data_IF_891953138114
#
_entry.id   IF_891953138114
#
_cell.length_a   1.000
_cell.length_b   1.000
_cell.length_c   1.000
_cell.angle_alpha   90.00
_cell.angle_beta   90.00
_cell.angle_gamma   90.00
#
_symmetry.space_group_name_H-M   'P 1'
#
loop_
_entity.id
_entity.type
_entity.pdbx_description
1 polymer ?
#
# COMPACT_ATOMS: atom_id res chain seq x y z
N UNK A 1 -36.13 -60.17 -16.15
CA UNK A 1 -35.59 -61.54 -15.05
C UNK A 1 -34.42 -62.13 -14.78
N UNK A 2 -34.43 -62.40 -13.35
CA UNK A 2 -32.94 -62.63 -12.96
C UNK A 2 -32.51 -61.87 -11.87
N UNK A 3 -33.59 -61.55 -10.83
CA UNK A 3 -33.55 -61.83 -9.42
C UNK A 3 -32.11 -61.69 -8.69
N UNK A 4 -32.66 -61.13 -7.61
CA UNK A 4 -32.09 -60.71 -6.15
C UNK A 4 -30.97 -61.77 -5.30
N UNK A 5 -30.12 -61.40 -4.96
CA UNK A 5 -29.45 -62.16 -3.46
C UNK A 5 -29.12 -61.01 -2.70
N UNK A 6 -29.99 -61.08 -1.75
CA UNK A 6 -29.46 -60.38 -0.28
C UNK A 6 -28.89 -61.34 0.63
N UNK A 7 -28.00 -60.45 0.78
CA UNK A 7 -27.31 -61.52 2.29
C UNK A 7 -26.72 -60.18 3.46
N UNK A 8 -27.61 -60.43 4.81
CA UNK A 8 -27.67 -59.95 5.56
C UNK A 8 -26.57 -61.18 6.84
N UNK A 9 -25.57 -60.29 7.20
CA UNK A 9 -24.91 -61.26 8.12
C UNK A 9 -24.31 -60.26 9.61
N UNK A 10 -25.01 -60.90 10.89
CA UNK A 10 -24.67 -60.20 11.98
C UNK A 10 -23.60 -60.98 12.71
N UNK A 11 -23.27 -60.07 14.33
CA UNK A 11 -22.19 -61.14 14.69
C UNK A 11 -21.22 -59.87 15.02
N UNK A 12 -20.66 -59.62 16.42
CA UNK A 12 -21.23 -59.44 17.61
C UNK A 12 -20.69 -57.90 18.44
N UNK A 13 -21.42 -57.79 19.29
CA UNK A 13 -21.00 -56.64 20.24
C UNK A 13 -19.38 -57.39 21.36
N UNK A 14 -18.69 -56.17 21.27
CA UNK A 14 -17.57 -56.51 22.83
C UNK A 14 -17.55 -55.41 23.58
N UNK A 15 -17.02 -55.76 24.81
CA UNK A 15 -17.48 -54.24 25.22
C UNK A 15 -15.83 -54.71 26.17
N UNK A 16 -14.98 -53.65 26.19
CA UNK A 16 -13.86 -53.05 27.06
C UNK A 16 -13.52 -51.66 27.35
N UNK A 17 -13.99 -51.69 28.75
CA UNK A 17 -14.02 -50.37 29.34
C UNK A 17 -12.62 -50.20 29.40
N UNK A 18 -11.77 -49.07 28.71
CA UNK A 18 -10.83 -48.55 29.60
C UNK A 18 -10.75 -47.12 30.34
N UNK A 19 -10.41 -47.24 31.87
CA UNK A 19 -10.42 -45.84 32.12
C UNK A 19 -9.21 -45.03 31.80
N UNK A 20 -9.56 -43.81 31.40
CA UNK A 20 -8.64 -42.50 31.12
C UNK A 20 -8.26 -41.63 32.19
N UNK A 21 -7.47 -41.57 33.27
CA UNK A 21 -7.21 -41.17 34.32
C UNK A 21 -7.28 -39.47 34.16
N UNK A 22 -8.15 -38.37 34.79
CA UNK A 22 -8.35 -37.26 34.59
C UNK A 22 -7.18 -36.54 35.17
N UNK A 23 -5.52 -36.05 34.34
CA UNK A 23 -4.92 -35.57 34.91
C UNK A 23 -4.98 -33.23 34.45
N UNK A 24 -5.88 -32.90 35.48
CA UNK A 24 -6.56 -31.59 34.97
C UNK A 24 -5.90 -30.69 36.07
N UNK A 25 -5.13 -30.88 36.89
CA UNK A 25 -4.89 -30.10 38.03
C UNK A 25 -3.43 -29.32 38.40
N UNK A 26 -2.65 -29.17 37.28
CA UNK A 26 -1.26 -29.04 37.84
C UNK A 26 -0.39 -27.83 36.36
N UNK A 27 -1.28 -27.57 35.53
CA UNK A 27 -1.02 -26.78 34.80
C UNK A 27 -0.81 -24.90 34.76
N UNK A 28 -2.46 -25.17 35.67
CA UNK A 28 -2.68 -23.48 36.33
C UNK A 28 -2.01 -22.63 36.80
N UNK A 29 -1.11 -23.22 37.80
CA UNK A 29 -0.65 -22.64 38.50
C UNK A 29 0.98 -21.57 37.69
N UNK A 30 1.87 -22.81 37.01
CA UNK A 30 2.71 -22.04 36.39
C UNK A 30 2.63 -21.07 35.41
N UNK A 31 1.28 -21.04 34.66
CA UNK A 31 0.84 -20.11 33.62
C UNK A 31 0.59 -18.82 34.27
N UNK A 32 -0.40 -18.62 35.26
CA UNK A 32 -0.03 -17.46 36.18
C UNK A 32 1.05 -16.63 36.72
N UNK A 33 1.98 -17.08 37.68
CA UNK A 33 3.04 -17.08 37.59
C UNK A 33 4.22 -16.23 36.69
N UNK A 34 3.73 -17.05 35.54
CA UNK A 34 4.65 -16.17 34.29
C UNK A 34 4.27 -15.11 33.44
N UNK A 35 3.06 -15.13 33.57
CA UNK A 35 2.16 -13.91 33.43
C UNK A 35 2.92 -12.76 34.37
N UNK A 36 2.46 -13.02 35.49
CA UNK A 36 3.01 -12.04 36.88
C UNK A 36 4.36 -11.46 36.23
N UNK A 37 5.19 -12.36 36.17
CA UNK A 37 6.93 -11.80 36.13
C UNK A 37 6.67 -10.72 34.64
N UNK A 38 6.03 -11.39 33.48
CA UNK A 38 6.53 -10.29 32.45
C UNK A 38 5.51 -8.73 32.48
N UNK A 39 4.53 -8.77 33.29
CA UNK A 39 3.70 -7.51 34.31
C UNK A 39 4.79 -6.86 34.70
N UNK A 40 5.26 -7.06 35.64
CA UNK A 40 6.32 -6.83 36.19
C UNK A 40 7.59 -5.97 35.76
N UNK A 41 8.24 -6.54 34.67
CA UNK A 41 9.02 -6.11 33.76
C UNK A 41 8.49 -5.27 32.98
N UNK A 42 7.15 -5.22 32.56
CA UNK A 42 7.06 -3.93 31.52
C UNK A 42 6.96 -2.53 32.39
N UNK A 43 6.28 -2.96 33.95
CA UNK A 43 6.29 -1.20 34.60
C UNK A 43 7.97 -1.38 35.34
N UNK A 44 8.60 -1.53 35.30
CA UNK A 44 9.73 -1.25 35.28
C UNK A 44 11.12 -0.56 34.14
N UNK A 45 10.54 -1.19 33.43
CA UNK A 45 10.79 -0.41 31.88
C UNK A 45 11.14 0.86 31.61
N UNK A 46 9.25 1.08 31.73
CA UNK A 46 9.00 2.39 32.08
C UNK A 46 9.26 3.69 32.57
N UNK A 47 9.89 3.26 33.84
CA UNK A 47 10.32 3.95 34.79
C UNK A 47 11.75 4.61 34.82
N UNK A 48 12.74 3.84 33.90
CA UNK A 48 13.63 4.09 32.85
C UNK A 48 14.46 4.92 32.09
N UNK A 49 13.43 5.34 31.02
CA UNK A 49 13.34 6.16 29.66
C UNK A 49 12.76 7.31 29.77
N UNK A 50 12.29 8.02 30.69
CA UNK A 50 11.73 9.04 31.17
C UNK A 50 12.59 10.43 31.92
N UNK A 51 13.98 9.98 32.30
CA UNK A 51 15.05 10.71 33.02
C UNK A 51 16.09 11.04 32.36
N UNK A 52 15.90 11.35 30.98
CA UNK A 52 16.82 11.95 30.19
C UNK A 52 16.53 12.96 29.19
N UNK A 53 15.93 14.42 29.92
CA UNK A 53 15.58 15.70 29.18
C UNK A 53 15.84 16.31 29.83
N UNK A 54 16.71 17.14 30.80
CA UNK A 54 16.81 18.32 31.22
C UNK A 54 18.30 18.62 31.32
N UNK A 55 19.01 18.89 30.28
CA UNK A 55 20.11 19.48 29.92
C UNK A 55 19.95 20.98 29.84
N UNK A 56 20.50 21.86 30.36
CA UNK A 56 20.13 23.76 30.62
C UNK A 56 21.34 23.91 29.37
N UNK A 57 20.57 24.54 28.48
CA UNK A 57 21.57 25.38 27.42
C UNK A 57 20.90 27.45 27.76
N UNK A 58 22.14 27.63 28.13
CA UNK A 58 22.23 29.18 28.39
C UNK A 58 21.75 29.87 27.62
N UNK A 59 21.24 30.75 27.55
CA UNK A 59 21.23 31.84 26.31
C UNK A 59 21.74 33.38 26.65
N UNK A 60 22.74 33.58 26.33
CA UNK A 60 23.03 35.51 26.87
C UNK A 60 22.27 36.46 26.41
N UNK A 61 21.61 36.44 27.60
CA UNK A 61 21.11 38.38 27.37
C UNK A 61 22.02 39.11 26.38
N UNK A 62 21.40 39.72 25.45
CA UNK A 62 21.97 40.97 24.99
C UNK A 62 21.35 42.19 25.44
N UNK A 63 22.07 43.26 25.65
CA UNK A 63 21.36 44.26 26.16
C UNK A 63 21.33 44.99 25.12
N UNK A 64 19.93 45.60 25.45
CA UNK A 64 19.21 46.40 24.51
C UNK A 64 19.36 48.42 25.56
N UNK A 65 20.30 48.97 25.03
CA UNK A 65 20.32 50.16 25.18
C UNK A 65 21.95 50.99 24.16
N UNK A 66 21.33 52.14 23.09
CA UNK A 66 21.90 52.74 22.61
C UNK A 66 22.09 52.51 21.36
N UNK A 67 21.76 53.65 20.31
CA UNK A 67 21.84 54.40 20.00
C UNK A 67 20.80 55.11 18.99
N UNK A 68 20.47 56.17 19.95
CA UNK A 68 20.01 57.51 18.96
C UNK A 68 20.44 58.04 18.12
N UNK A 69 20.42 58.53 17.53
CA UNK A 69 20.36 59.98 16.86
C UNK A 69 19.59 60.12 15.59
N UNK A 70 19.08 61.24 15.19
CA UNK A 70 18.50 61.73 14.47
C UNK A 70 18.69 61.85 12.74
N UNK A 71 18.06 61.44 11.93
CA UNK A 71 17.07 62.82 11.35
C UNK A 71 15.82 62.67 10.46
N UNK A 72 14.80 63.46 11.61
CA UNK A 72 13.38 63.85 10.48
C UNK A 72 13.81 64.43 9.21
N UNK A 73 13.45 64.31 7.90
CA UNK A 73 11.87 65.12 7.48
C UNK A 73 11.98 64.30 5.55
N UNK A 74 10.71 64.39 5.75
CA UNK A 74 9.66 64.68 4.49
C UNK A 74 9.68 63.59 3.16
N UNK A 75 9.48 62.71 2.61
CA UNK A 75 8.29 62.16 1.54
C UNK A 75 7.61 61.71 1.40
N UNK A 76 6.56 62.54 1.40
CA UNK A 76 5.29 61.83 1.00
C UNK A 76 5.34 61.40 -0.60
N UNK A 77 5.01 60.46 -0.71
CA UNK A 77 4.91 58.95 -1.67
C UNK A 77 3.83 58.22 -1.71
N UNK A 78 2.97 58.36 -2.68
CA UNK A 78 1.83 57.01 -2.81
C UNK A 78 1.92 55.84 -2.02
N UNK A 79 0.42 55.92 -1.38
CA UNK A 79 -0.15 54.19 -0.79
C UNK A 79 -0.78 53.84 -2.43
N UNK A 80 -0.04 53.60 -3.02
CA UNK A 80 -0.33 52.59 -3.35
C UNK A 80 -0.14 51.04 -3.40
N UNK A 81 -1.44 50.24 -3.60
CA UNK A 81 -2.41 49.32 -2.71
C UNK A 81 -0.95 48.10 -2.84
N UNK A 82 -0.65 47.96 -1.76
CA UNK A 82 0.65 46.56 -1.51
C UNK A 82 -0.89 45.38 -1.73
N UNK A 83 -0.79 44.93 -3.17
CA UNK A 83 -1.20 43.81 -3.19
C UNK A 83 -0.15 42.88 -2.86
N UNK A 84 -0.07 42.20 -1.35
CA UNK A 84 0.82 41.47 -1.25
C UNK A 84 0.47 40.05 -2.16
N UNK A 85 1.57 39.66 -2.87
CA UNK A 85 1.92 39.09 -3.64
C UNK A 85 1.95 37.37 -2.90
N UNK A 86 1.39 36.90 -2.54
CA UNK A 86 1.12 35.36 -1.70
C UNK A 86 2.10 35.15 -2.46
N UNK A 87 3.56 34.95 -2.46
CA UNK A 87 4.50 33.63 -3.20
C UNK A 87 3.69 32.38 -2.56
N UNK A 88 3.33 32.23 -3.73
CA UNK A 88 3.12 30.36 -3.61
C UNK A 88 4.35 29.56 -3.85
N UNK A 89 4.19 29.01 -2.80
CA UNK A 89 5.36 27.44 -2.76
C UNK A 89 4.46 26.95 -3.63
N UNK A 90 5.69 26.26 -4.93
CA UNK A 90 5.52 25.31 -4.94
C UNK A 90 5.03 23.96 -5.22
N UNK A 91 3.77 23.78 -4.77
CA UNK A 91 2.88 22.37 -5.05
C UNK A 91 4.31 21.06 -4.84
N UNK A 92 4.69 20.29 -4.04
CA UNK A 92 5.06 19.43 -4.02
C UNK A 92 3.96 17.97 -4.02
N UNK A 93 5.03 17.12 -4.85
CA UNK A 93 3.92 16.01 -5.02
C UNK A 93 3.76 15.12 -4.02
N UNK A 94 2.36 14.40 -3.30
CA UNK A 94 2.40 14.01 -3.03
C UNK A 94 1.92 12.09 -3.16
N UNK A 95 2.52 10.79 -2.21
CA UNK A 95 1.70 9.68 -2.26
C UNK A 95 0.20 9.79 -1.82
N UNK A 96 -1.09 9.86 -3.01
CA UNK A 96 -2.01 9.94 -3.03
C UNK A 96 -2.51 8.59 -2.60
N UNK A 97 -2.10 7.94 -3.01
CA UNK A 97 -2.53 6.40 -2.44
C UNK A 97 -2.75 6.07 -1.10
N UNK A 98 -1.41 6.71 -0.45
CA UNK A 98 -1.37 6.41 1.32
C UNK A 98 -2.22 7.08 1.96
N UNK A 99 -2.97 7.80 1.50
CA UNK A 99 -3.46 9.15 2.79
C UNK A 99 -4.83 8.24 3.07
N UNK A 100 -4.56 7.72 4.73
CA UNK A 100 -5.60 7.09 5.54
C UNK A 100 -6.95 7.43 4.77
N UNK A 101 -7.92 6.40 4.60
CA UNK A 101 -9.59 6.88 4.35
C UNK A 101 -9.68 7.74 2.99
N UNK A 102 -8.75 8.43 2.56
CA UNK A 102 -8.98 8.89 0.94
C UNK A 102 -8.90 8.18 -0.21
N UNK A 103 -8.42 7.00 0.02
CA UNK A 103 -8.40 5.94 -1.27
C UNK A 103 -8.70 4.57 -0.41
N UNK A 104 -9.88 4.08 -1.73
CA UNK A 104 -10.38 2.45 -1.29
C UNK A 104 -9.23 1.60 -2.42
N UNK A 105 -9.01 0.25 -2.21
CA UNK A 105 -8.65 -0.24 -3.34
C UNK A 105 -9.45 -1.51 -3.36
N UNK A 106 -9.60 -1.79 -4.51
CA UNK A 106 -10.39 -3.08 -5.13
C UNK A 106 -10.03 -4.14 -6.23
N UNK A 107 -10.16 -5.13 -6.09
CA UNK A 107 -9.76 -5.97 -6.86
C UNK A 107 -10.37 -6.91 -7.32
N UNK A 108 -10.69 -7.95 -8.70
CA UNK A 108 -11.55 -8.68 -9.67
C UNK A 108 -11.22 -10.09 -8.50
N UNK A 109 -10.06 -9.89 -7.87
CA UNK A 109 -9.84 -11.44 -7.42
C UNK A 109 -9.70 -11.02 -5.49
N UNK A 110 -10.45 -11.26 -4.86
CA UNK A 110 -10.30 -10.86 -3.56
C UNK A 110 -8.77 -10.88 -2.51
N UNK A 111 -7.88 -11.78 -3.28
CA UNK A 111 -6.60 -12.12 -2.98
C UNK A 111 -6.33 -13.35 -2.27
N UNK A 112 -5.18 -14.21 -2.55
CA UNK A 112 -5.43 -15.38 -1.46
C UNK A 112 -4.19 -15.51 -0.57
N UNK A 113 -3.47 -13.98 -0.44
CA UNK A 113 -2.70 -13.67 0.73
C UNK A 113 -3.09 -12.47 1.54
N UNK A 114 -2.95 -11.61 0.84
CA UNK A 114 -3.36 -10.12 1.75
C UNK A 114 -4.40 -10.01 0.63
N UNK A 115 -5.82 -8.75 1.17
CA UNK A 115 -7.26 -7.97 0.46
C UNK A 115 -6.13 -6.70 -0.01
N UNK A 116 -7.04 -5.94 -1.14
CA UNK A 116 -6.52 -5.49 -2.13
C UNK A 116 -5.69 -4.54 -1.75
N UNK A 117 -6.43 -3.54 -0.28
CA UNK A 117 -5.93 -3.02 0.51
C UNK A 117 -4.53 -2.77 1.16
N UNK A 118 -3.76 -4.36 1.31
CA UNK A 118 -2.26 -4.26 1.43
C UNK A 118 -1.55 -3.05 0.54
N UNK A 119 -1.98 -3.23 -1.08
CA UNK A 119 -1.39 -2.24 -1.98
C UNK A 119 -0.85 -0.87 -1.80
N UNK A 120 -2.01 -0.42 -0.94
CA UNK A 120 -2.28 1.38 -0.38
C UNK A 120 -1.54 1.52 1.13
N UNK A 121 -1.29 0.58 1.96
CA UNK A 121 -0.89 0.86 2.85
C UNK A 121 -0.23 2.13 3.89
N UNK A 122 -0.43 2.88 4.66
CA UNK A 122 0.60 4.03 4.93
C UNK A 122 1.87 3.66 5.21
N UNK A 123 1.92 2.69 5.81
CA UNK A 123 3.77 2.21 6.25
C UNK A 123 3.38 1.08 5.10
N UNK A 124 4.32 0.49 4.63
CA UNK A 124 4.18 -0.69 3.57
C UNK A 124 5.25 -2.02 4.74
N UNK A 125 4.03 -3.02 4.27
CA UNK A 125 4.26 -3.99 5.41
C UNK A 125 5.34 -4.77 4.32
N UNK A 126 6.35 -5.33 5.46
CA UNK A 126 7.51 -6.10 5.23
C UNK A 126 7.15 -7.44 5.48
N UNK A 127 6.37 -8.27 6.29
CA UNK A 127 5.61 -9.43 6.02
C UNK A 127 5.37 -10.01 4.65
N UNK A 128 6.08 -10.93 4.21
CA UNK A 128 5.91 -11.01 2.80
C UNK A 128 4.63 -12.06 2.29
N UNK A 129 3.90 -12.76 3.25
CA UNK A 129 2.63 -13.06 3.45
C UNK A 129 1.25 -12.81 3.45
N UNK A 130 1.56 -11.92 3.83
CA UNK A 130 0.31 -10.58 4.81
C UNK A 130 0.38 -9.34 4.21
N UNK A 131 1.65 -8.99 3.63
CA UNK A 131 1.54 -7.86 3.03
C UNK A 131 1.57 -7.33 1.82
N UNK A 132 1.12 -8.39 0.61
CA UNK A 132 0.89 -8.51 -0.58
C UNK A 132 -0.34 -9.01 -0.98
N UNK A 133 -0.64 -8.30 -2.03
CA UNK A 133 -2.22 -8.81 -3.09
C UNK A 133 -1.55 -9.41 -4.13
N UNK A 134 -2.26 -11.10 -4.04
CA UNK A 134 -1.71 -12.10 -4.96
C UNK A 134 -3.45 -12.32 -5.80
N UNK A 135 -3.08 -12.56 -7.60
CA UNK A 135 -4.45 -12.93 -7.96
C UNK A 135 -3.50 -14.19 -8.34
N UNK A 136 -3.15 -15.45 -7.43
CA UNK A 136 -3.27 -16.87 -7.90
C UNK A 136 -4.43 -17.84 -6.54
N UNK A 137 -4.10 -18.82 -7.35
CA UNK A 137 -5.61 -19.75 -6.69
C UNK A 137 -4.78 -20.23 -5.08
N UNK A 138 -3.09 -20.41 -5.24
CA UNK A 138 -2.43 -21.19 -3.93
C UNK A 138 -1.67 -20.30 -3.48
N UNK A 139 -0.87 -20.62 -2.43
CA UNK A 139 0.02 -19.67 -1.92
C UNK A 139 1.14 -20.20 -2.60
N UNK A 140 1.55 -21.00 -3.32
CA UNK A 140 2.77 -21.32 -4.63
C UNK A 140 2.43 -20.72 -5.19
N UNK A 141 1.94 -19.73 -5.94
CA UNK A 141 1.69 -18.57 -7.31
C UNK A 141 0.68 -19.37 -8.36
N UNK A 142 -0.03 -20.37 -8.01
CA UNK A 142 -0.46 -20.72 -9.08
C UNK A 142 -1.65 -20.23 -9.94
N UNK A 143 -1.51 -19.68 -11.02
CA UNK A 143 -1.89 -18.64 -11.99
C UNK A 143 -3.83 -18.91 -11.81
N UNK A 144 -4.28 -17.97 -11.62
CA UNK A 144 -5.68 -18.07 -12.13
C UNK A 144 -5.55 -17.04 -13.99
N UNK A 145 -6.53 -18.35 -14.43
CA UNK A 145 -6.49 -18.02 -15.71
C UNK A 145 -6.73 -16.56 -15.97
N UNK A 146 -6.42 -15.98 -17.16
CA UNK A 146 -7.46 -14.42 -17.17
C UNK A 146 -6.46 -13.09 -17.41
N UNK A 147 -7.16 -11.98 -17.43
CA UNK A 147 -6.70 -11.00 -17.11
C UNK A 147 -7.18 -10.52 -15.61
N UNK A 148 -6.35 -9.26 -15.07
CA UNK A 148 -6.67 -9.28 -13.60
C UNK A 148 -6.97 -7.88 -13.11
N UNK A 149 -7.49 -7.31 -12.48
CA UNK A 149 -7.03 -5.69 -11.95
C UNK A 149 -6.94 -5.40 -10.48
N UNK A 150 -6.54 -4.41 -10.40
CA UNK A 150 -6.81 -3.53 -8.99
C UNK A 150 -7.10 -1.93 -9.51
N UNK A 151 -8.24 -1.48 -8.96
CA UNK A 151 -9.23 -0.47 -9.17
C UNK A 151 -8.88 0.66 -7.70
N UNK A 152 -8.00 1.53 -7.85
CA UNK A 152 -7.99 2.69 -7.07
C UNK A 152 -8.98 3.43 -7.09
N UNK A 153 -9.99 4.11 -5.97
CA UNK A 153 -10.99 4.86 -5.73
C UNK A 153 -10.71 5.93 -4.70
N UNK A 154 -10.41 7.09 -5.45
CA UNK A 154 -9.90 8.49 -4.75
C UNK A 154 -11.21 9.21 -4.37
N UNK A 155 -10.98 9.98 -3.18
CA UNK A 155 -12.04 10.97 -2.59
C UNK A 155 -12.34 11.65 -3.56
N UNK A 156 -11.47 11.96 -4.37
CA UNK A 156 -11.82 13.79 -5.04
C UNK A 156 -10.89 13.08 -6.07
N UNK A 157 -11.14 13.92 -7.52
CA UNK A 157 -10.15 13.92 -8.73
C UNK A 157 -8.65 14.33 -7.89
N UNK A 158 -7.54 13.29 -8.62
CA UNK A 158 -6.62 13.89 -8.82
C UNK A 158 -5.58 14.17 -10.11
N UNK A 159 -4.60 14.69 -10.09
CA UNK A 159 -3.65 14.74 -10.88
C UNK A 159 -2.15 13.75 -11.02
N UNK A 160 -2.31 13.05 -11.80
CA UNK A 160 -1.11 12.12 -11.20
C UNK A 160 0.00 12.45 -12.06
N UNK A 161 1.14 12.11 -11.27
CA UNK A 161 2.60 12.73 -11.58
C UNK A 161 3.27 11.51 -11.99
N UNK A 162 3.46 10.67 -11.58
CA UNK A 162 4.31 9.07 -11.03
C UNK A 162 3.55 8.03 -10.31
N UNK A 163 3.69 6.85 -10.51
CA UNK A 163 2.90 5.51 -10.34
C UNK A 163 4.38 4.72 -9.69
N UNK A 164 4.51 4.27 -8.99
CA UNK A 164 5.58 3.01 -8.64
C UNK A 164 4.70 1.57 -8.52
N UNK A 165 4.64 1.07 -8.97
CA UNK A 165 4.46 -0.56 -8.60
C UNK A 165 5.19 -1.44 -7.94
N UNK A 166 5.33 -1.68 -6.88
CA UNK A 166 6.43 -2.86 -6.10
C UNK A 166 5.82 -4.22 -6.21
N UNK A 167 6.32 -5.08 -7.35
CA UNK A 167 5.65 -6.17 -7.72
C UNK A 167 6.63 -7.40 -7.02
N UNK A 168 6.08 -8.54 -6.13
CA UNK A 168 6.66 -9.52 -6.08
C UNK A 168 7.49 -10.41 -7.10
N UNK A 169 8.72 -11.10 -7.11
CA UNK A 169 9.09 -11.87 -8.20
C UNK A 169 7.62 -12.66 -8.94
N UNK A 170 6.90 -12.45 -8.70
CA UNK A 170 5.70 -13.00 -9.61
C UNK A 170 4.82 -11.85 -10.01
N UNK A 171 5.70 -10.90 -10.73
CA UNK A 171 5.40 -9.81 -11.48
C UNK A 171 4.63 -9.75 -13.15
N UNK A 172 3.54 -8.61 -12.87
CA UNK A 172 3.27 -8.61 -14.50
C UNK A 172 4.20 -8.24 -15.72
N UNK A 173 4.20 -8.85 -16.72
CA UNK A 173 4.83 -8.08 -17.51
C UNK A 173 4.61 -7.84 -18.78
N UNK A 174 2.77 -7.55 -18.73
CA UNK A 174 2.10 -6.65 -19.44
C UNK A 174 0.76 -6.46 -18.60
N UNK A 175 0.91 -5.53 -18.70
CA UNK A 175 -0.09 -4.24 -18.21
C UNK A 175 -0.73 -2.61 -18.34
N UNK A 176 -1.86 -2.41 -17.88
CA UNK A 176 -2.13 -1.21 -18.74
C UNK A 176 -2.64 0.09 -16.90
N UNK A 177 -2.19 1.00 -17.01
CA UNK A 177 -2.67 1.76 -16.36
C UNK A 177 -3.60 2.82 -16.77
N UNK A 178 -4.48 2.68 -16.38
CA UNK A 178 -6.53 3.22 -17.28
C UNK A 178 -6.73 4.29 -16.03
N UNK A 179 -6.99 5.27 -16.60
CA UNK A 179 -7.65 6.83 -15.57
C UNK A 179 -9.33 6.19 -16.05
N UNK A 180 -9.90 7.27 -15.06
CA UNK A 180 -11.35 8.05 -15.51
C UNK A 180 -11.74 8.23 -14.43
N UNK A 181 -13.09 9.53 -14.86
CA UNK A 181 -13.69 10.05 -13.64
C UNK A 181 -15.03 9.29 -12.64
N UNK A 182 -15.21 8.33 -13.66
CA UNK A 182 -16.11 7.29 -13.27
C UNK A 182 -15.76 6.08 -12.64
N UNK A 183 -16.56 5.12 -11.99
CA UNK A 183 -16.56 3.43 -12.21
C UNK A 183 -15.98 3.18 -13.47
N UNK A 184 -14.82 2.59 -13.20
CA UNK A 184 -14.17 1.43 -14.32
C UNK A 184 -14.91 0.17 -14.15
N UNK A 185 -15.77 -0.35 -14.66
CA UNK A 185 -16.68 -1.31 -14.64
C UNK A 185 -16.95 -2.50 -15.93
N UNK A 186 -17.52 -3.31 -16.82
CA UNK A 186 -17.32 -3.76 -17.70
C UNK A 186 -18.29 -3.46 -18.55
N UNK A 187 -18.79 -2.69 -18.25
CA UNK A 187 -20.12 -1.67 -19.09
C UNK A 187 -19.64 -0.35 -19.13
N UNK A 188 -18.48 0.21 -18.75
CA UNK A 188 -17.99 1.17 -18.74
C UNK A 188 -17.72 1.67 -20.39
N UNK A 189 -17.64 2.54 -20.64
CA UNK A 189 -17.53 3.37 -22.58
C UNK A 189 -16.51 3.28 -22.43
N UNK A 190 -15.17 2.96 -23.19
CA UNK A 190 -14.00 2.91 -23.28
C UNK A 190 -14.05 4.85 -23.92
N UNK A 191 -14.71 5.26 -24.32
CA UNK A 191 -14.62 7.30 -24.28
C UNK A 191 -14.85 7.42 -23.04
N UNK A 192 -14.86 6.95 -22.03
CA UNK A 192 -14.84 7.50 -20.53
C UNK A 192 -13.79 6.68 -19.54
N UNK A 193 -12.69 6.03 -20.44
CA UNK A 193 -11.24 5.36 -19.88
C UNK A 193 -9.88 5.86 -20.54
N UNK A 194 -9.40 6.60 -19.76
CA UNK A 194 -7.90 7.09 -20.23
C UNK A 194 -6.88 5.82 -20.47
N UNK A 195 -6.37 5.58 -20.97
CA UNK A 195 -4.54 4.71 -21.30
C UNK A 195 -4.00 5.63 -20.89
N UNK A 196 -3.16 5.88 -19.74
CA UNK A 196 -2.31 6.39 -19.23
C UNK A 196 -0.72 6.19 -19.40
N UNK A 197 -0.73 5.10 -19.47
CA UNK A 197 0.62 3.83 -19.49
C UNK A 197 0.04 2.83 -20.35
N UNK A 198 0.42 1.89 -21.53
CA UNK A 198 0.75 0.65 -21.82
C UNK A 198 1.83 0.24 -21.96
N UNK A 199 1.84 -0.87 -21.58
CA UNK A 199 3.64 -1.39 -21.22
C UNK A 199 3.81 -2.27 -22.90
N UNK A 200 2.91 -2.72 -22.98
CA UNK A 200 3.13 -3.19 -24.59
C UNK A 200 2.78 -1.87 -26.05
N UNK A 201 2.93 -0.76 -25.37
CA UNK A 201 3.52 0.47 -25.87
C UNK A 201 5.21 1.20 -25.84
N UNK A 202 5.75 0.93 -26.92
CA UNK A 202 7.00 1.14 -26.83
C UNK A 202 7.08 2.14 -26.38
N UNK A 203 6.94 3.83 -26.85
CA UNK A 203 6.74 4.94 -26.16
C UNK A 203 6.75 5.26 -25.11
N UNK A 204 5.65 4.20 -24.38
CA UNK A 204 5.51 4.26 -22.95
C UNK A 204 6.20 3.91 -21.50
N UNK A 205 7.23 2.58 -23.17
CA UNK A 205 8.01 1.79 -22.14
C UNK A 205 9.29 2.45 -21.70
N UNK A 206 9.20 4.02 -22.08
CA UNK A 206 10.43 4.42 -22.26
C UNK A 206 10.20 5.93 -21.04
N UNK A 207 9.40 5.95 -20.61
CA UNK A 207 8.46 6.30 -19.16
C UNK A 207 9.01 5.28 -18.03
N UNK A 208 9.34 4.14 -17.91
CA UNK A 208 9.17 3.41 -17.35
C UNK A 208 10.34 2.74 -17.02
N UNK A 209 10.84 3.21 -15.40
CA UNK A 209 12.55 2.51 -14.96
C UNK A 209 11.67 0.80 -14.05
N UNK A 210 12.85 0.39 -14.16
CA UNK A 210 12.51 -1.21 -13.60
C UNK A 210 13.93 -1.02 -12.63
N UNK A 211 13.66 -1.59 -11.42
CA UNK A 211 14.38 -1.81 -10.25
C UNK A 211 14.12 -3.22 -9.11
N UNK A 212 15.39 -3.80 -9.20
CA UNK A 212 15.07 -5.41 -8.41
C UNK A 212 15.78 -5.31 -7.25
N UNK A 213 15.25 -5.92 -6.58
CA UNK A 213 15.90 -6.13 -4.86
C UNK A 213 15.74 -7.10 -4.37
N UNK A 214 16.30 -7.75 -3.02
CA UNK A 214 15.58 -8.74 -2.43
C UNK A 214 16.39 -10.19 -2.67
N UNK A 215 15.80 -11.44 -2.20
CA UNK A 215 15.00 -12.32 -2.74
C UNK A 215 13.76 -13.37 -2.15
N UNK A 216 13.57 -13.99 -3.00
CA UNK A 216 12.27 -14.40 -2.68
C UNK A 216 12.38 -15.37 -1.94
N UNK A 217 11.53 -15.63 -0.98
CA UNK A 217 11.43 -16.67 0.12
C UNK A 217 10.71 -18.03 -0.87
N UNK A 218 11.43 -19.02 -0.01
CA UNK A 218 11.12 -20.73 -0.86
C UNK A 218 11.89 -21.01 -2.56
N UNK A 219 12.26 -19.82 -3.13
CA UNK A 219 12.72 -19.93 -4.43
C UNK A 219 14.42 -20.24 -3.82
N UNK A 220 14.52 -21.03 -4.75
CA UNK A 220 16.51 -21.74 -4.48
C UNK A 220 17.03 -20.96 -5.81
N UNK A 221 16.49 -20.57 -6.80
CA UNK A 221 16.67 -20.16 -7.79
C UNK A 221 17.00 -18.53 -7.05
N UNK A 222 18.14 -17.43 -7.67
CA UNK A 222 18.60 -16.21 -6.97
C UNK A 222 17.00 -15.51 -7.94
N UNK A 223 16.17 -14.87 -7.29
CA UNK A 223 15.41 -14.52 -7.97
C UNK A 223 14.99 -13.00 -7.38
N UNK A 224 14.55 -11.64 -7.44
CA UNK A 224 14.60 -10.76 -6.69
C UNK A 224 12.67 -11.06 -5.91
N UNK A 225 13.17 -10.08 -4.95
CA UNK A 225 11.45 -10.00 -4.10
C UNK A 225 10.75 -9.28 -4.40
N UNK A 226 11.62 -7.77 -5.04
CA UNK A 226 10.85 -6.84 -5.51
C UNK A 226 11.44 -6.34 -6.71
N UNK A 227 10.42 -6.80 -8.10
CA UNK A 227 10.60 -5.73 -9.21
C UNK A 227 9.42 -4.54 -8.94
N UNK A 228 10.24 -3.24 -9.71
CA UNK A 228 9.71 -2.25 -8.91
C UNK A 228 9.75 -1.50 -10.45
N UNK A 229 8.53 -1.16 -10.71
CA UNK A 229 8.53 -0.47 -11.82
C UNK A 229 8.26 0.78 -11.51
N UNK A 230 8.98 2.01 -11.46
CA UNK A 230 8.44 3.44 -11.76
C UNK A 230 7.96 4.08 -13.09
N UNK A 231 6.68 4.33 -13.21
CA UNK A 231 6.38 5.02 -14.47
C UNK A 231 6.22 7.15 -14.19
N UNK A 232 6.81 7.32 -14.97
CA UNK A 232 6.93 8.67 -14.87
C UNK A 232 6.20 9.37 -16.28
N UNK A 233 5.58 10.79 -16.13
CA UNK A 233 4.70 11.34 -17.28
C UNK A 233 3.60 10.69 -17.22
N UNK A 234 2.71 10.08 -16.52
CA UNK A 234 1.64 9.62 -16.70
C UNK A 234 0.97 10.48 -17.26
N UNK A 235 0.19 10.23 -18.35
CA UNK A 235 -0.60 11.37 -19.10
C UNK A 235 -1.39 10.84 -20.73
N UNK A 236 -2.59 11.21 -20.56
CA UNK A 236 -2.96 11.08 -22.04
C UNK A 236 -3.05 11.89 -22.72
N UNK A 237 -2.86 11.35 -24.20
CA UNK A 237 -2.21 12.21 -25.58
C UNK A 237 -1.09 13.60 -25.08
N UNK A 238 -0.70 13.28 -24.14
CA UNK A 238 0.47 14.33 -23.77
C UNK A 238 -0.23 14.80 -22.94
N UNK A 239 -1.47 15.18 -22.25
CA UNK A 239 -2.11 15.89 -21.40
C UNK A 239 -2.10 15.38 -20.09
N UNK A 240 -1.76 16.10 -19.28
CA UNK A 240 -2.45 15.42 -17.68
C UNK A 240 -4.10 15.52 -17.45
N UNK A 241 -4.48 13.92 -17.46
CA UNK A 241 -6.22 13.86 -17.08
C UNK A 241 -6.11 13.91 -15.53
N UNK A 242 -7.63 14.96 -15.33
CA UNK A 242 -7.95 14.72 -13.69
C UNK A 242 -8.43 13.09 -14.17
N UNK A 243 -8.46 12.23 -12.84
CA UNK A 243 -8.81 10.89 -12.61
C UNK A 243 -9.43 10.51 -11.35
N UNK A 244 -10.70 10.32 -11.16
CA UNK A 244 -11.25 9.75 -9.81
C UNK A 244 -10.93 7.88 -9.25
N UNK A 245 -10.72 7.28 -10.58
CA UNK A 245 -10.32 6.01 -10.49
C UNK A 245 -9.39 5.77 -11.47
N UNK A 246 -8.06 5.27 -11.09
CA UNK A 246 -7.34 4.75 -11.42
C UNK A 246 -6.82 2.78 -11.23
N UNK A 247 -7.06 2.46 -12.42
CA UNK A 247 -7.18 1.03 -12.35
C UNK A 247 -5.90 0.16 -13.00
N UNK A 248 -4.93 -0.71 -12.71
CA UNK A 248 -4.12 -1.25 -13.15
C UNK A 248 -4.81 -2.50 -13.56
N UNK A 249 -4.96 -2.67 -14.77
CA UNK A 249 -5.31 -3.47 -15.42
C UNK A 249 -3.82 -4.35 -16.32
N UNK A 250 -4.09 -5.73 -15.77
CA UNK A 250 -3.11 -6.89 -15.76
C UNK A 250 -3.41 -7.77 -16.70
N UNK A 251 -2.38 -8.32 -17.91
CA UNK A 251 -2.85 -8.76 -19.24
C UNK A 251 -2.28 -10.00 -19.23
N UNK A 252 -0.69 -10.06 -18.40
CA UNK A 252 0.27 -11.15 -18.62
C UNK A 252 0.88 -11.24 -17.72
N UNK A 253 1.23 -12.05 -16.77
CA UNK A 253 2.61 -12.71 -15.92
C UNK A 253 3.68 -12.97 -16.73
N UNK A 254 4.51 -12.42 -15.69
CA UNK A 254 6.17 -12.18 -16.54
C UNK A 254 6.20 -14.10 -16.21
N UNK A 255 6.11 -14.58 -15.41
CA UNK A 255 6.71 -15.70 -14.76
C UNK A 255 6.06 -17.39 -14.57
N UNK A 256 4.74 -17.42 -15.59
CA UNK A 256 3.93 -18.13 -15.45
C UNK A 256 3.45 -18.57 -14.32
N UNK A 257 3.87 -18.02 -13.19
CA UNK A 257 2.89 -18.10 -11.77
C UNK A 257 2.12 -16.94 -12.12
N UNK A 258 0.67 -16.75 -11.26
CA UNK A 258 -0.38 -15.76 -10.83
C UNK A 258 0.24 -14.49 -10.85
N UNK A 259 -0.26 -13.20 -10.41
CA UNK A 259 0.87 -12.01 -10.42
C UNK A 259 0.44 -11.80 -8.40
N UNK A 260 1.77 -11.07 -8.16
CA UNK A 260 1.74 -10.13 -6.63
C UNK A 260 2.58 -9.01 -6.50
N UNK A 261 1.49 -8.31 -6.07
CA UNK A 261 2.01 -7.00 -6.18
C UNK A 261 2.06 -5.98 -4.22
N UNK A 262 2.83 -5.68 -4.29
CA UNK A 262 2.92 -4.91 -2.48
C UNK A 262 2.62 -3.93 -2.77
N UNK A 263 2.80 -2.74 -3.18
CA UNK A 263 2.57 -1.44 -3.32
C UNK A 263 2.14 -0.93 -4.87
N UNK A 264 1.07 -0.66 -4.80
CA UNK A 264 0.61 0.87 -6.02
C UNK A 264 0.75 2.58 -5.37
N UNK A 265 1.47 2.86 -5.78
CA UNK A 265 2.06 4.07 -5.25
C UNK A 265 1.14 4.98 -6.08
N UNK A 266 0.72 6.15 -6.18
CA UNK A 266 0.12 7.34 -6.85
C UNK A 266 0.68 8.62 -6.22
N UNK A 267 1.43 9.46 -7.20
CA UNK A 267 2.36 10.04 -6.47
C UNK A 267 2.05 11.24 -7.45
N UNK A 268 1.40 12.99 -6.91
CA UNK A 268 0.67 13.63 -7.61
C UNK A 268 -0.17 14.57 -6.40
N UNK A 269 -1.06 15.50 -6.93
CA UNK A 269 -1.92 16.55 -6.58
C UNK A 269 -3.74 15.96 -6.60
N UNK A 270 -4.15 16.68 -5.75
CA UNK A 270 -5.40 16.85 -5.61
C UNK A 270 -5.61 17.82 -6.55
N UNK A 271 -6.60 17.69 -7.18
CA UNK A 271 -7.03 18.62 -8.19
C UNK A 271 -7.82 20.01 -7.90
N UNK A 272 -8.11 20.01 -6.62
CA UNK A 272 -8.44 21.25 -5.89
C UNK A 272 -7.22 22.00 -5.68
N UNK A 273 -6.20 21.50 -5.24
CA UNK A 273 -4.96 22.05 -4.68
C UNK A 273 -4.47 22.80 -5.67
N UNK A 274 -4.55 22.47 -7.43
CA UNK A 274 -3.71 22.97 -8.16
C UNK A 274 -4.97 24.59 -8.56
N UNK A 275 -4.40 25.53 -8.28
CA UNK A 275 -5.06 27.02 -8.63
C UNK A 275 -4.49 27.38 -9.99
N UNK A 276 -4.92 27.31 -10.51
CA UNK A 276 -4.76 27.59 -12.26
C UNK A 276 -4.83 29.37 -12.40
#
# INVERSE_FOLDING_TARGET
MNDFVILCSRVSRDNSSRRIADVSGSVSFLRLALIALVIFWFIGFFSLTWNLHLGDVAIPSVSVSQLFHDNRSNRILNISGSRTQKQERPLLPHNLSRIPGKVTATADVRGNLGPASVVIQPVPGSHWLHDRWQAASNMHGQNIPGEHWILLEFHSPILVDSIRLDWETAYASDYRIEGSLERITDATSSDQVWTLFDSSNRADQAKRTEETTGQSPGVKQKMPLHVIHTIQSVSHNNNQQPVRFLRLHILKSATGWGVSLWQFDVIGYWEDQVVL
#
